data_IF_457889539195
#
_entry.id   IF_457889539195
#
_cell.length_a   1.000
_cell.length_b   1.000
_cell.length_c   1.000
_cell.angle_alpha   90.00
_cell.angle_beta   90.00
_cell.angle_gamma   90.00
#
_symmetry.space_group_name_H-M   'P 1'
#
loop_
_entity.id
_entity.type
_entity.pdbx_description
1 polymer ?
#
# COMPACT_ATOMS: atom_id res chain seq x y z
N UNK A 1 5.06 24.48 47.67
CA UNK A 1 5.71 25.76 47.06
C UNK A 1 7.32 25.99 47.16
N UNK A 2 7.16 25.90 45.97
CA UNK A 2 9.11 26.04 45.01
C UNK A 2 8.70 25.55 43.69
N UNK A 3 9.04 26.30 42.87
CA UNK A 3 9.07 26.33 41.37
C UNK A 3 10.55 25.74 41.01
N UNK A 4 10.98 25.06 40.18
CA UNK A 4 12.17 24.39 39.53
C UNK A 4 12.07 23.90 37.96
N UNK A 5 12.12 24.58 36.93
CA UNK A 5 12.24 25.01 35.79
C UNK A 5 13.35 23.94 35.41
N UNK A 6 13.44 23.08 34.58
CA UNK A 6 14.24 21.98 33.81
C UNK A 6 14.38 22.27 32.33
N UNK A 7 14.99 22.83 31.49
CA UNK A 7 15.04 23.07 30.06
C UNK A 7 15.92 21.98 29.61
N UNK A 8 15.14 21.41 28.23
CA UNK A 8 15.57 20.35 27.07
C UNK A 8 17.15 20.89 26.96
N UNK A 9 17.86 19.65 27.04
CA UNK A 9 19.48 19.97 25.94
C UNK A 9 19.69 18.47 25.74
N UNK A 10 18.35 18.03 24.43
CA UNK A 10 18.55 17.11 23.01
C UNK A 10 20.03 17.32 22.53
N UNK A 11 21.07 16.83 23.14
CA UNK A 11 21.97 16.55 22.26
C UNK A 11 22.23 15.49 21.28
N UNK A 12 22.29 15.89 19.89
CA UNK A 12 22.26 15.10 18.70
C UNK A 12 23.53 13.97 18.46
N UNK A 13 23.94 12.73 18.65
CA UNK A 13 24.34 11.69 19.20
C UNK A 13 24.97 11.28 17.94
N UNK A 14 24.87 12.04 16.31
CA UNK A 14 25.22 11.27 15.12
C UNK A 14 26.46 12.12 14.70
N UNK A 15 27.25 12.55 15.44
CA UNK A 15 28.70 13.53 15.14
C UNK A 15 29.76 13.37 16.09
N UNK A 16 29.82 11.90 16.69
CA UNK A 16 30.87 11.34 17.29
C UNK A 16 31.28 10.13 17.21
N UNK A 17 31.50 9.90 15.68
CA UNK A 17 32.29 8.49 14.78
C UNK A 17 32.98 8.90 14.24
N UNK A 18 34.02 10.44 14.06
CA UNK A 18 35.29 10.23 13.14
C UNK A 18 36.15 11.34 13.82
N UNK A 19 36.58 11.15 14.80
CA UNK A 19 38.08 12.19 15.65
C UNK A 19 38.83 11.60 15.85
N UNK A 20 39.64 10.30 15.29
CA UNK A 20 41.52 9.95 15.27
C UNK A 20 42.04 9.66 13.80
N UNK A 21 42.55 10.65 13.03
CA UNK A 21 43.72 10.54 11.90
C UNK A 21 44.38 12.31 11.62
N UNK A 22 45.00 12.20 12.75
CA UNK A 22 46.59 13.86 12.17
C UNK A 22 45.57 14.50 10.78
N UNK A 23 46.02 15.89 10.94
CA UNK A 23 46.62 16.82 9.80
C UNK A 23 47.29 16.78 8.26
N UNK A 24 46.34 17.57 7.75
CA UNK A 24 46.57 18.69 6.61
C UNK A 24 45.46 19.52 6.09
N UNK A 25 44.70 20.46 5.63
CA UNK A 25 44.95 21.34 5.02
C UNK A 25 43.33 21.76 4.52
N UNK A 26 42.46 22.53 5.08
CA UNK A 26 41.14 23.03 5.14
C UNK A 26 41.26 23.71 3.64
N UNK A 27 39.91 23.66 3.07
CA UNK A 27 39.20 24.72 1.13
C UNK A 27 39.78 23.60 0.05
N UNK A 28 38.90 23.00 -0.11
CA UNK A 28 38.08 23.14 -1.55
C UNK A 28 36.86 21.63 -1.42
N UNK A 29 35.97 21.34 -0.24
CA UNK A 29 34.92 21.14 -0.60
C UNK A 29 33.47 21.11 -1.13
N UNK A 30 33.73 22.59 -0.90
CA UNK A 30 32.19 23.37 -0.86
C UNK A 30 31.98 23.56 -2.47
N UNK A 31 33.29 24.15 -3.46
CA UNK A 31 33.18 24.25 -4.64
C UNK A 31 32.36 23.14 -5.53
N UNK A 32 33.37 21.78 -5.17
CA UNK A 32 32.81 20.83 -5.74
C UNK A 32 31.15 20.33 -5.98
N UNK A 33 31.17 20.19 -4.57
CA UNK A 33 29.32 19.91 -4.32
C UNK A 33 28.67 21.03 -5.26
N UNK A 34 28.79 22.00 -5.08
CA UNK A 34 27.83 23.20 -6.14
C UNK A 34 28.23 23.23 -8.10
N UNK A 35 28.86 22.62 -8.03
CA UNK A 35 29.42 22.68 -9.62
C UNK A 35 28.37 21.18 -10.01
N UNK A 36 28.71 20.09 -9.17
CA UNK A 36 28.09 18.86 -9.65
C UNK A 36 26.62 19.04 -9.56
N UNK A 37 26.40 20.07 -8.35
CA UNK A 37 24.46 20.11 -8.69
C UNK A 37 24.50 21.46 -9.68
N UNK A 38 25.08 22.24 -10.35
CA UNK A 38 24.79 22.52 -11.66
C UNK A 38 24.75 21.67 -12.94
N UNK A 39 24.97 20.57 -12.64
CA UNK A 39 25.16 19.64 -13.80
C UNK A 39 23.99 19.01 -13.61
N UNK A 40 23.60 18.46 -12.37
CA UNK A 40 22.08 17.97 -12.49
C UNK A 40 21.09 18.76 -12.77
N UNK A 41 21.32 20.26 -12.23
CA UNK A 41 20.43 21.20 -12.79
C UNK A 41 19.90 21.02 -14.11
N UNK A 42 20.76 20.83 -15.16
CA UNK A 42 20.60 20.81 -16.48
C UNK A 42 19.70 19.60 -16.98
N UNK A 43 20.30 18.79 -16.15
CA UNK A 43 18.80 17.39 -16.44
C UNK A 43 17.50 17.22 -15.46
N UNK A 44 17.50 18.38 -14.79
CA UNK A 44 16.01 18.91 -13.82
C UNK A 44 15.53 19.56 -14.91
N UNK A 45 16.34 20.35 -15.67
CA UNK A 45 15.61 21.17 -16.81
C UNK A 45 14.92 20.37 -17.98
N UNK A 46 15.43 19.48 -18.32
CA UNK A 46 14.33 18.69 -19.33
C UNK A 46 13.88 17.82 -18.52
N UNK A 47 13.85 17.35 -17.22
CA UNK A 47 12.63 16.72 -16.62
C UNK A 47 11.45 17.69 -16.26
N UNK A 48 11.63 19.31 -16.54
CA UNK A 48 10.67 20.33 -16.69
C UNK A 48 9.67 19.70 -17.57
N UNK A 49 10.23 19.43 -18.76
CA UNK A 49 8.71 18.94 -19.79
C UNK A 49 7.85 17.50 -19.61
N UNK A 50 8.56 17.08 -18.64
CA UNK A 50 7.55 15.59 -18.15
C UNK A 50 6.72 16.56 -17.24
N UNK A 51 6.61 17.41 -16.41
CA UNK A 51 5.88 18.38 -15.49
C UNK A 51 5.03 19.05 -16.33
N UNK A 52 5.16 19.37 -17.27
CA UNK A 52 3.87 19.81 -18.92
C UNK A 52 3.02 18.45 -19.35
N UNK A 53 3.78 17.03 -19.03
CA UNK A 53 2.08 16.53 -19.36
C UNK A 53 1.88 15.56 -18.10
N UNK A 54 1.91 15.68 -16.59
CA UNK A 54 1.54 15.36 -15.78
C UNK A 54 0.39 16.56 -15.34
N UNK A 55 0.50 17.87 -15.86
CA UNK A 55 -0.17 19.20 -15.50
C UNK A 55 -1.31 18.90 -16.82
N UNK A 56 -1.36 18.25 -17.91
CA UNK A 56 -2.34 17.91 -18.52
C UNK A 56 -3.82 18.82 -18.13
N UNK A 57 -3.89 19.80 -18.95
CA UNK A 57 -5.26 20.35 -18.01
C UNK A 57 -6.11 19.25 -18.43
N UNK A 58 -7.37 19.24 -16.96
CA UNK A 58 -8.29 18.27 -17.33
C UNK A 58 -8.86 18.66 -18.48
N UNK A 59 -8.78 17.73 -19.60
CA UNK A 59 -9.48 18.24 -20.96
C UNK A 59 -11.06 18.40 -20.91
N UNK A 60 -11.55 19.21 -21.49
CA UNK A 60 -12.67 19.88 -21.27
C UNK A 60 -14.13 18.98 -21.58
N UNK A 61 -13.91 17.34 -21.30
CA UNK A 61 -14.71 16.22 -20.59
C UNK A 61 -14.40 15.86 -19.24
N UNK A 62 -13.81 16.98 -18.31
CA UNK A 62 -13.41 16.04 -16.95
C UNK A 62 -15.01 16.05 -16.55
N UNK A 63 -15.76 15.18 -16.23
CA UNK A 63 -17.06 15.01 -15.49
C UNK A 63 -17.21 15.76 -14.61
N UNK A 64 -18.21 16.05 -13.78
CA UNK A 64 -18.29 16.82 -12.15
C UNK A 64 -17.99 15.51 -11.53
N UNK A 65 -17.20 16.33 -10.67
CA UNK A 65 -16.66 15.03 -9.66
C UNK A 65 -17.64 14.57 -8.98
N UNK A 66 -18.76 15.34 -8.83
CA UNK A 66 -20.44 14.61 -7.94
C UNK A 66 -20.91 13.97 -9.49
N UNK A 67 -21.01 14.12 -10.64
CA UNK A 67 -21.51 12.77 -11.38
C UNK A 67 -20.00 11.59 -11.22
N UNK A 68 -18.99 11.72 -10.99
CA UNK A 68 -18.07 10.73 -10.94
C UNK A 68 -18.19 10.00 -9.97
N UNK A 69 -18.52 10.58 -8.65
CA UNK A 69 -18.78 9.78 -7.73
C UNK A 69 -20.43 8.77 -7.73
N UNK A 70 -21.21 9.81 -8.17
CA UNK A 70 -22.77 9.35 -8.61
C UNK A 70 -22.25 8.35 -9.65
N UNK A 71 -21.26 7.75 -10.44
CA UNK A 71 -21.21 6.91 -11.97
C UNK A 71 -20.56 5.86 -10.43
N UNK A 72 -19.89 6.34 -9.79
CA UNK A 72 -19.24 5.21 -8.84
C UNK A 72 -20.43 4.22 -8.15
N UNK A 73 -21.09 5.41 -7.81
CA UNK A 73 -22.52 4.68 -7.06
C UNK A 73 -23.65 3.66 -7.61
N UNK A 74 -23.38 4.12 -9.25
CA UNK A 74 -24.30 3.19 -10.06
C UNK A 74 -23.78 1.90 -11.30
N UNK A 75 -21.97 2.17 -11.31
CA UNK A 75 -21.24 1.86 -12.23
C UNK A 75 -20.20 1.64 -11.53
N UNK A 76 -19.70 0.86 -10.13
CA UNK A 76 -18.26 1.29 -9.45
C UNK A 76 -17.25 0.97 -9.90
N UNK A 77 -17.41 -0.16 -11.18
CA UNK A 77 -16.07 -0.66 -11.88
C UNK A 77 -15.91 0.18 -12.89
N UNK A 78 -17.03 0.72 -13.83
CA UNK A 78 -17.08 2.10 -14.75
C UNK A 78 -16.43 2.78 -14.16
N UNK A 79 -16.85 3.72 -12.92
CA UNK A 79 -15.79 4.85 -12.43
C UNK A 79 -14.28 4.36 -12.14
N UNK A 80 -14.44 3.32 -11.77
CA UNK A 80 -12.75 2.98 -10.94
C UNK A 80 -11.66 2.65 -12.28
N UNK A 81 -12.34 1.58 -12.56
CA UNK A 81 -11.42 1.21 -13.96
C UNK A 81 -11.63 1.53 -15.57
N UNK A 82 -12.64 2.41 -15.48
CA UNK A 82 -13.32 2.88 -17.19
C UNK A 82 -13.92 1.61 -17.40
N UNK A 83 -14.53 1.78 -18.72
CA UNK A 83 -15.75 1.50 -19.57
C UNK A 83 -14.99 -0.63 -19.83
N UNK A 84 -13.98 -0.53 -20.28
CA UNK A 84 -13.42 -1.75 -20.47
C UNK A 84 -13.14 -2.59 -19.19
N UNK A 85 -13.35 -2.28 -18.17
CA UNK A 85 -12.28 -2.69 -16.76
C UNK A 85 -10.94 -3.36 -17.37
N UNK A 86 -10.61 -2.00 -17.36
CA UNK A 86 -8.42 -2.39 -18.05
C UNK A 86 -8.16 -1.93 -16.85
N UNK A 87 -7.09 -1.96 -16.30
CA UNK A 87 -5.86 -1.66 -15.57
C UNK A 87 -5.03 -0.38 -17.25
N UNK A 88 -5.43 0.71 -16.78
CA UNK A 88 -5.37 1.67 -17.81
C UNK A 88 -4.05 1.43 -18.58
N UNK A 89 -3.85 1.13 -20.11
CA UNK A 89 -2.90 0.20 -20.46
C UNK A 89 -1.70 1.70 -20.59
N UNK A 90 -1.79 2.48 -20.66
CA UNK A 90 -1.14 4.19 -20.82
C UNK A 90 -0.32 4.19 -19.26
N UNK A 91 -0.98 3.62 -18.26
CA UNK A 91 0.09 4.16 -16.66
C UNK A 91 0.69 2.71 -16.43
N UNK A 92 0.10 1.73 -17.15
CA UNK A 92 1.26 0.64 -17.14
C UNK A 92 2.58 0.61 -17.34
N UNK A 93 2.09 1.19 -18.92
CA UNK A 93 3.43 1.96 -19.69
C UNK A 93 4.17 2.57 -19.13
N UNK A 94 3.71 3.76 -18.88
CA UNK A 94 4.21 4.91 -17.93
C UNK A 94 4.72 4.30 -16.62
N UNK A 95 4.53 3.25 -15.84
CA UNK A 95 4.59 2.91 -14.57
C UNK A 95 5.89 1.67 -14.73
N UNK A 96 6.12 1.58 -15.71
CA UNK A 96 7.23 0.22 -16.15
C UNK A 96 8.60 0.79 -17.07
N UNK A 97 8.09 1.78 -17.12
CA UNK A 97 9.61 2.96 -18.02
C UNK A 97 9.52 3.58 -16.51
N UNK A 98 9.23 3.94 -15.68
CA UNK A 98 9.64 4.97 -14.62
C UNK A 98 10.04 3.82 -13.95
N UNK A 99 9.78 2.64 -13.29
CA UNK A 99 10.63 1.66 -12.77
C UNK A 99 11.69 1.11 -13.00
N UNK A 100 11.53 1.32 -14.33
CA UNK A 100 13.04 1.11 -14.89
C UNK A 100 14.05 2.27 -14.87
N UNK A 101 13.42 3.36 -14.74
CA UNK A 101 14.65 5.01 -15.01
C UNK A 101 14.96 4.82 -13.15
N UNK A 102 13.94 4.55 -12.19
CA UNK A 102 14.58 3.95 -11.02
C UNK A 102 15.46 3.10 -10.76
N UNK A 103 14.97 1.93 -11.56
CA UNK A 103 16.25 0.77 -11.05
C UNK A 103 17.38 1.40 -11.77
N UNK A 104 17.81 1.62 -12.51
CA UNK A 104 18.91 2.14 -13.29
C UNK A 104 19.66 3.45 -12.41
N UNK A 105 18.85 4.00 -11.76
CA UNK A 105 19.92 5.36 -11.15
C UNK A 105 20.16 4.71 -9.38
N UNK A 106 19.20 3.56 -9.26
CA UNK A 106 19.29 3.00 -7.88
C UNK A 106 20.99 2.16 -8.21
N UNK A 107 20.73 0.67 -9.51
CA UNK A 107 22.23 0.36 -9.80
C UNK A 107 23.16 0.82 -10.00
N UNK A 108 23.16 2.18 -10.62
CA UNK A 108 24.58 2.99 -10.60
C UNK A 108 24.86 3.78 -9.66
N UNK A 109 24.27 4.05 -8.75
CA UNK A 109 24.61 4.65 -7.54
C UNK A 109 25.16 3.28 -6.45
N UNK A 110 24.13 1.84 -7.16
CA UNK A 110 25.12 0.84 -6.16
C UNK A 110 26.84 0.58 -6.31
N UNK A 111 26.54 0.46 -7.69
CA UNK A 111 27.75 0.52 -8.15
C UNK A 111 29.19 1.19 -7.92
N UNK A 112 28.71 2.58 -7.63
CA UNK A 112 29.63 3.60 -7.35
C UNK A 112 30.07 3.18 -5.80
N UNK A 113 28.95 2.95 -4.65
CA UNK A 113 28.97 2.64 -3.69
C UNK A 113 30.16 1.63 -3.66
N UNK A 114 30.08 0.17 -4.45
CA UNK A 114 30.78 -1.01 -3.79
C UNK A 114 32.03 -0.81 -4.57
N UNK A 115 32.43 0.20 -5.51
CA UNK A 115 33.58 0.82 -5.93
C UNK A 115 33.95 -0.56 -7.24
N UNK A 116 32.99 -0.47 -8.14
CA UNK A 116 32.96 -1.39 -9.53
C UNK A 116 33.21 -0.49 -10.87
N UNK A 117 34.08 -0.68 -11.38
CA UNK A 117 35.37 0.04 -12.70
C UNK A 117 34.33 0.19 -13.68
N UNK A 118 33.39 0.07 -13.52
CA UNK A 118 32.25 0.22 -15.26
C UNK A 118 30.70 0.07 -14.41
N UNK A 119 30.50 1.54 -13.87
CA UNK A 119 29.45 1.51 -12.69
C UNK A 119 27.65 1.79 -13.67
N UNK A 120 27.95 2.24 -15.13
CA UNK A 120 26.94 2.62 -16.34
C UNK A 120 26.52 0.80 -16.49
N UNK A 121 27.80 -0.10 -16.82
CA UNK A 121 26.98 -1.26 -17.18
C UNK A 121 26.56 -1.91 -16.13
N UNK A 122 26.41 -1.69 -14.81
CA UNK A 122 25.54 -2.50 -13.52
C UNK A 122 24.17 -2.72 -13.49
N UNK A 123 23.62 -3.81 -13.93
CA UNK A 123 22.89 -4.34 -13.81
C UNK A 123 21.97 -5.19 -12.73
N UNK A 124 21.02 -5.46 -12.53
CA UNK A 124 20.30 -6.97 -11.10
C UNK A 124 21.14 -7.98 -11.86
N UNK A 125 21.50 -8.48 -12.63
CA UNK A 125 22.33 -9.81 -12.82
C UNK A 125 23.46 -9.56 -12.54
N UNK A 126 24.29 -8.22 -12.88
CA UNK A 126 25.76 -8.38 -12.35
C UNK A 126 25.44 -8.06 -10.69
N UNK A 127 24.42 -7.37 -10.15
CA UNK A 127 24.35 -7.58 -8.44
C UNK A 127 24.33 -8.94 -8.21
N UNK A 128 23.36 -10.17 -9.05
CA UNK A 128 22.83 -11.55 -8.65
C UNK A 128 24.41 -11.99 -8.56
N UNK A 129 25.22 -12.12 -9.38
CA UNK A 129 26.68 -12.68 -9.86
C UNK A 129 27.16 -12.69 -8.83
N UNK A 130 27.14 -11.21 -7.79
CA UNK A 130 28.06 -11.67 -6.62
C UNK A 130 27.77 -12.42 -5.62
N UNK A 131 26.40 -13.14 -5.86
CA UNK A 131 25.65 -13.66 -4.51
C UNK A 131 27.18 -14.97 -4.57
N UNK A 132 27.21 -15.32 -6.04
CA UNK A 132 28.45 -16.39 -6.09
C UNK A 132 29.81 -16.16 -5.61
N UNK A 133 30.10 -15.12 -6.12
CA UNK A 133 31.73 -14.55 -6.13
C UNK A 133 32.28 -13.78 -5.37
N UNK A 134 31.63 -12.83 -4.44
CA UNK A 134 31.47 -12.17 -3.25
C UNK A 134 30.09 -12.09 -2.39
N UNK A 135 29.75 -12.97 -2.00
CA UNK A 135 28.97 -13.03 -0.72
C UNK A 135 28.13 -12.09 0.16
N UNK A 136 29.32 -11.23 0.68
CA UNK A 136 29.40 -10.24 1.33
C UNK A 136 29.28 -8.96 0.72
N UNK A 137 30.25 -8.91 -0.56
CA UNK A 137 30.11 -7.84 -1.33
C UNK A 137 28.07 -7.86 -2.29
N UNK A 138 27.46 -8.97 -2.36
CA UNK A 138 26.21 -9.21 -2.84
C UNK A 138 25.14 -8.44 -1.45
N UNK A 139 24.98 -8.84 -0.59
CA UNK A 139 24.17 -8.57 0.41
C UNK A 139 24.37 -7.03 0.68
N UNK A 140 25.91 -6.28 0.86
CA UNK A 140 26.05 -5.11 0.53
C UNK A 140 25.44 -4.72 -0.25
N UNK A 141 25.28 -5.11 -1.50
CA UNK A 141 24.72 -4.38 -3.27
C UNK A 141 23.13 -4.37 -2.75
N UNK A 142 22.79 -5.50 -2.32
CA UNK A 142 21.13 -5.86 -2.39
C UNK A 142 20.68 -4.26 -0.99
N UNK A 143 21.00 -4.33 0.27
CA UNK A 143 20.81 -3.37 1.09
C UNK A 143 20.76 -2.49 0.56
N UNK A 144 21.79 -1.11 -0.43
CA UNK A 144 21.74 -0.11 -0.86
C UNK A 144 21.09 0.08 -1.66
N UNK A 145 20.89 -1.30 -3.19
CA UNK A 145 20.03 -1.08 -3.94
C UNK A 145 18.53 -0.96 -3.29
N UNK A 146 17.86 -1.57 -2.89
CA UNK A 146 16.37 -1.31 -2.04
C UNK A 146 16.34 0.07 -1.60
N UNK A 147 17.70 0.56 -1.00
CA UNK A 147 17.70 2.04 0.18
C UNK A 147 17.57 2.96 -1.03
N UNK A 148 18.18 2.99 -2.14
CA UNK A 148 18.40 3.88 -3.12
C UNK A 148 17.04 3.43 -4.35
N UNK A 149 16.15 2.46 -4.09
CA UNK A 149 15.19 2.57 -4.61
C UNK A 149 14.12 3.70 -4.32
N UNK A 150 14.34 3.39 -2.86
CA UNK A 150 12.98 4.36 -2.21
C UNK A 150 13.56 5.69 -2.59
N UNK A 151 15.00 6.26 -1.83
CA UNK A 151 15.58 7.53 -2.17
C UNK A 151 14.98 8.20 -3.81
N UNK A 152 15.68 7.13 -4.65
CA UNK A 152 15.82 7.66 -6.05
C UNK A 152 13.75 7.48 -6.58
N UNK A 153 12.60 7.01 -5.86
CA UNK A 153 11.81 7.18 -6.21
C UNK A 153 11.01 8.55 -5.40
N UNK A 154 11.78 8.52 -4.53
CA UNK A 154 11.44 9.99 -3.67
C UNK A 154 12.10 11.30 -4.13
N UNK A 155 12.79 11.00 -4.94
CA UNK A 155 13.78 12.08 -5.77
C UNK A 155 12.92 12.30 -6.70
N UNK A 156 12.67 11.39 -7.93
CA UNK A 156 11.90 11.32 -9.17
C UNK A 156 10.37 12.32 -8.50
N UNK A 157 9.66 11.95 -7.65
CA UNK A 157 8.49 12.35 -7.32
C UNK A 157 8.03 13.13 -5.93
N UNK A 158 9.73 13.82 -5.66
CA UNK A 158 9.76 15.30 -4.87
C UNK A 158 9.27 14.60 -3.44
N UNK A 159 9.42 13.58 -3.10
CA UNK A 159 9.00 13.20 -1.60
C UNK A 159 10.46 11.92 -0.77
N UNK A 160 11.28 12.56 -1.19
CA UNK A 160 12.93 11.93 -0.80
C UNK A 160 12.40 10.67 0.23
N UNK A 161 13.12 11.72 1.82
CA UNK A 161 13.45 10.97 3.03
C UNK A 161 11.51 10.60 3.89
N UNK A 162 10.61 11.24 3.09
CA UNK A 162 9.42 11.22 3.41
C UNK A 162 8.67 10.08 2.96
N UNK A 163 8.95 9.18 1.95
CA UNK A 163 8.20 8.30 1.80
C UNK A 163 8.29 7.14 2.52
N UNK A 164 9.49 7.07 3.28
CA UNK A 164 9.28 5.68 4.04
C UNK A 164 8.78 6.33 5.11
N UNK A 165 9.23 7.44 6.26
CA UNK A 165 8.58 8.04 7.75
C UNK A 165 7.07 7.94 7.39
N UNK A 166 6.49 8.23 5.88
CA UNK A 166 5.40 8.40 5.57
C UNK A 166 4.72 6.91 5.41
N UNK A 167 5.33 5.75 5.25
CA UNK A 167 4.93 4.44 5.41
C UNK A 167 5.22 4.19 6.99
N UNK A 168 5.56 4.12 8.18
CA UNK A 168 5.59 3.76 9.10
C UNK A 168 4.45 4.46 9.99
N UNK A 169 4.39 5.64 9.18
CA UNK A 169 3.17 6.80 10.04
C UNK A 169 2.11 6.64 9.59
N UNK A 170 1.75 6.29 8.22
CA UNK A 170 0.64 5.32 7.69
C UNK A 170 -0.36 4.20 8.15
N UNK A 171 1.12 2.99 7.98
CA UNK A 171 0.46 2.26 8.81
C UNK A 171 0.34 2.08 10.17
N UNK A 172 0.41 2.75 10.87
CA UNK A 172 0.17 3.10 11.87
C UNK A 172 -0.84 3.67 12.46
N UNK A 173 -0.80 4.49 10.99
CA UNK A 173 -2.68 5.09 11.20
C UNK A 173 -3.69 4.49 10.92
N UNK A 174 -3.49 3.31 9.89
CA UNK A 174 -4.22 2.43 9.18
C UNK A 174 -4.38 1.38 10.29
N UNK A 175 -3.80 0.40 10.98
CA UNK A 175 -3.86 -0.53 12.17
C UNK A 175 -4.53 0.34 13.38
N UNK A 176 -4.25 1.76 13.68
CA UNK A 176 -5.19 2.55 14.54
C UNK A 176 -6.69 2.34 14.31
N UNK A 177 -7.03 2.61 12.99
CA UNK A 177 -8.43 2.91 12.29
C UNK A 177 -8.55 1.61 12.29
N UNK A 178 -7.90 0.35 12.17
CA UNK A 178 -8.62 -1.24 12.35
C UNK A 178 -8.95 -1.41 13.37
N UNK A 179 -8.18 -1.23 14.71
CA UNK A 179 -8.35 -1.55 16.01
C UNK A 179 -9.61 -0.53 16.80
N UNK A 180 -10.07 0.57 15.92
CA UNK A 180 -11.30 1.35 16.36
C UNK A 180 -12.37 0.75 15.47
N UNK A 181 -12.17 0.21 14.48
CA UNK A 181 -13.34 -0.48 13.61
C UNK A 181 -13.73 -1.50 14.20
N UNK A 182 -12.59 -2.69 14.91
CA UNK A 182 -12.91 -3.69 15.14
C UNK A 182 -13.89 -3.62 16.89
N UNK A 183 -13.09 -2.46 17.31
CA UNK A 183 -13.56 -2.25 18.78
C UNK A 183 -14.86 -1.89 18.83
N UNK A 184 -15.35 -0.97 17.94
CA UNK A 184 -17.07 -0.38 17.26
C UNK A 184 -17.82 -1.21 16.67
N UNK A 185 -17.10 -2.94 16.35
CA UNK A 185 -18.16 -3.73 15.42
C UNK A 185 -19.05 -3.90 16.35
N UNK A 186 -20.16 -3.98 16.01
CA UNK A 186 -21.85 -4.64 16.31
C UNK A 186 -21.14 -6.37 16.07
N UNK A 187 -22.06 -6.95 17.36
CA UNK A 187 -21.77 -8.72 17.29
C UNK A 187 -20.81 -9.40 17.31
N UNK A 188 -20.06 -8.61 17.07
CA UNK A 188 -18.29 -8.76 17.85
C UNK A 188 -18.58 -8.98 19.53
N UNK A 189 -18.37 -10.53 19.78
CA UNK A 189 -17.87 -10.63 21.13
C UNK A 189 -16.59 -9.44 21.91
N UNK A 190 -16.83 -9.70 23.35
CA UNK A 190 -15.91 -8.41 23.92
C UNK A 190 -14.49 -9.43 23.53
N UNK A 191 -14.66 -10.43 23.95
CA UNK A 191 -13.21 -11.72 23.76
C UNK A 191 -12.59 -11.20 21.90
N UNK A 192 -14.11 -11.47 21.72
CA UNK A 192 -13.16 -11.39 20.06
C UNK A 192 -12.39 -10.19 19.86
N UNK A 193 -13.39 -8.98 19.79
CA UNK A 193 -12.70 -7.94 19.81
C UNK A 193 -11.15 -7.65 20.36
N UNK A 194 -11.05 -8.26 21.38
CA UNK A 194 -10.13 -8.04 21.96
C UNK A 194 -8.93 -8.85 21.37
N UNK A 195 -9.06 -10.11 21.43
CA UNK A 195 -8.22 -11.27 20.72
C UNK A 195 -7.59 -10.79 18.81
N UNK A 196 -8.59 -10.03 18.38
CA UNK A 196 -8.67 -9.22 17.13
C UNK A 196 -7.33 -8.09 16.98
N UNK A 197 -7.65 -6.79 18.27
CA UNK A 197 -7.00 -5.84 18.32
C UNK A 197 -5.60 -6.40 19.17
N UNK A 198 -5.58 -7.47 19.66
CA UNK A 198 -4.34 -8.16 19.83
C UNK A 198 -3.37 -8.44 18.85
N UNK A 199 -3.78 -9.37 17.95
CA UNK A 199 -3.03 -9.43 16.42
C UNK A 199 -2.77 -8.54 15.79
N UNK A 200 -3.09 -7.42 15.65
CA UNK A 200 -3.62 -6.18 14.38
C UNK A 200 -2.33 -5.39 15.60
N UNK A 201 -2.18 -5.33 16.45
CA UNK A 201 -1.21 -4.57 17.63
C UNK A 201 0.35 -5.35 16.89
N UNK A 202 0.28 -6.99 17.03
CA UNK A 202 1.59 -7.49 17.54
C UNK A 202 2.29 -7.46 15.81
N UNK A 203 1.45 -6.64 14.73
CA UNK A 203 2.09 -6.92 13.27
C UNK A 203 3.39 -5.88 13.31
N UNK A 204 4.38 -5.97 13.10
CA UNK A 204 5.48 -4.71 13.05
C UNK A 204 5.41 -4.38 11.45
N UNK A 205 5.75 -3.17 11.38
CA UNK A 205 5.98 -2.63 10.16
C UNK A 205 7.48 -2.51 9.84
N UNK A 206 8.34 -3.32 8.67
CA UNK A 206 9.52 -3.43 9.02
C UNK A 206 10.17 -3.27 7.24
N UNK A 207 11.23 -1.62 7.70
CA UNK A 207 11.36 -1.50 5.93
C UNK A 207 12.54 -2.51 5.00
N UNK A 208 12.09 -1.89 3.43
CA UNK A 208 12.26 -2.84 2.85
C UNK A 208 13.89 -3.26 3.15
N UNK A 209 14.71 -1.76 3.68
CA UNK A 209 16.22 -2.09 3.78
C UNK A 209 16.31 -2.87 5.05
N UNK A 210 15.81 -3.00 6.35
CA UNK A 210 15.68 -3.69 7.11
C UNK A 210 15.81 -5.18 6.86
N UNK A 211 14.88 -5.65 6.19
CA UNK A 211 14.64 -6.88 5.59
C UNK A 211 15.76 -7.17 4.90
N UNK A 212 16.38 -7.08 4.20
CA UNK A 212 17.27 -6.97 3.44
C UNK A 212 18.72 -7.24 4.40
N UNK A 213 19.05 -6.21 5.35
CA UNK A 213 20.36 -6.29 6.19
C UNK A 213 20.78 -6.98 7.30
N UNK A 214 19.76 -8.48 7.47
CA UNK A 214 19.49 -8.79 8.01
C UNK A 214 20.40 -9.14 9.64
N UNK A 215 19.82 -8.08 9.99
CA UNK A 215 19.92 -7.83 11.68
C UNK A 215 18.83 -8.76 12.18
N UNK A 216 17.58 -9.15 11.51
CA UNK A 216 16.53 -9.90 11.56
C UNK A 216 17.33 -11.53 11.48
N UNK A 217 18.21 -12.10 11.97
CA UNK A 217 18.42 -13.38 11.83
C UNK A 217 17.64 -14.79 11.16
N UNK A 218 16.72 -14.17 10.10
CA UNK A 218 15.89 -14.86 9.62
C UNK A 218 16.39 -14.16 8.06
N UNK A 219 17.03 -16.09 7.70
CA UNK A 219 17.34 -15.79 6.38
C UNK A 219 15.92 -16.33 5.29
N UNK A 220 14.90 -16.62 5.83
CA UNK A 220 13.05 -16.91 5.60
C UNK A 220 12.87 -15.39 5.38
N UNK A 221 12.98 -14.20 5.78
CA UNK A 221 11.94 -13.19 5.39
C UNK A 221 12.47 -12.76 4.36
N UNK A 222 14.18 -12.72 4.31
CA UNK A 222 14.58 -12.33 2.42
C UNK A 222 14.43 -12.93 1.57
N UNK A 223 13.85 -14.15 1.19
CA UNK A 223 13.44 -15.40 0.69
C UNK A 223 12.03 -14.80 0.35
N UNK A 224 11.11 -14.67 1.51
CA UNK A 224 9.87 -14.48 1.62
C UNK A 224 9.49 -12.59 0.61
N UNK A 225 10.74 -12.07 1.08
CA UNK A 225 10.70 -10.73 0.38
C UNK A 225 10.94 -10.69 -1.56
N UNK A 226 11.94 -11.48 -1.63
CA UNK A 226 12.24 -12.05 -2.78
C UNK A 226 11.00 -12.68 -3.39
N UNK A 227 10.28 -13.71 -3.30
CA UNK A 227 9.22 -14.39 -3.47
C UNK A 227 7.94 -13.32 -4.13
N UNK A 228 8.11 -12.43 -3.49
CA UNK A 228 6.78 -11.68 -3.10
C UNK A 228 6.82 -9.98 -3.91
N UNK A 229 8.05 -9.73 -3.39
CA UNK A 229 8.52 -8.51 -4.23
C UNK A 229 8.99 -8.43 -5.35
N UNK A 230 9.64 -9.77 -5.94
CA UNK A 230 10.83 -9.49 -6.76
C UNK A 230 12.32 -9.64 -6.21
N UNK A 231 13.72 -10.36 -6.88
CA UNK A 231 14.66 -9.93 -6.45
C UNK A 231 15.16 -8.54 -6.41
N UNK A 232 14.61 -7.95 -7.56
CA UNK A 232 14.34 -6.38 -7.67
C UNK A 232 13.64 -5.29 -6.75
N UNK A 233 12.92 -6.15 -6.27
CA UNK A 233 11.97 -5.27 -5.07
C UNK A 233 10.84 -4.81 -5.80
N UNK A 234 10.99 -5.10 -7.45
CA UNK A 234 9.75 -4.14 -8.17
C UNK A 234 8.54 -4.83 -8.23
N UNK A 235 8.11 -5.81 -7.82
CA UNK A 235 6.63 -6.02 -8.17
C UNK A 235 5.80 -5.19 -7.18
N UNK A 236 4.70 -4.64 -7.77
CA UNK A 236 3.72 -3.89 -7.23
C UNK A 236 2.72 -5.03 -5.91
N UNK A 237 3.03 -5.06 -4.93
CA UNK A 237 2.76 -6.11 -3.51
C UNK A 237 3.00 -5.50 -2.23
N UNK A 238 1.99 -5.50 -1.12
CA UNK A 238 2.34 -5.71 0.34
C UNK A 238 1.98 -6.66 0.68
N UNK A 239 2.81 -7.14 2.01
CA UNK A 239 2.57 -8.60 2.58
C UNK A 239 2.63 -8.47 3.79
N UNK A 240 1.86 -9.14 4.67
CA UNK A 240 1.55 -9.52 6.02
C UNK A 240 1.67 -10.85 6.60
N UNK A 241 2.98 -11.28 6.76
CA UNK A 241 3.83 -12.66 7.15
C UNK A 241 3.97 -12.78 8.71
N UNK A 242 4.54 -14.07 8.84
CA UNK A 242 5.43 -14.37 10.16
C UNK A 242 6.85 -14.56 9.76
N UNK A 243 7.73 -14.58 10.93
CA UNK A 243 9.18 -14.79 10.66
C UNK A 243 9.44 -15.45 11.98
N UNK A 244 10.24 -16.73 11.87
CA UNK A 244 11.27 -16.68 13.68
C UNK A 244 12.48 -15.82 13.88
N UNK A 245 12.40 -15.09 14.78
CA UNK A 245 13.40 -14.06 15.11
C UNK A 245 14.83 -15.36 15.63
N UNK A 246 16.05 -14.68 15.54
CA UNK A 246 17.09 -15.24 16.39
C UNK A 246 17.01 -15.95 17.76
N UNK A 247 16.24 -15.73 18.44
CA UNK A 247 15.70 -16.38 19.66
C UNK A 247 14.83 -17.59 19.84
N UNK A 248 14.05 -17.81 18.55
CA UNK A 248 13.27 -18.73 18.43
C UNK A 248 11.49 -18.20 18.74
N UNK A 249 11.53 -17.33 18.45
CA UNK A 249 10.16 -16.84 18.57
C UNK A 249 9.67 -16.09 17.69
N UNK A 250 7.79 -16.47 16.97
CA UNK A 250 7.89 -15.61 16.18
C UNK A 250 7.04 -14.52 16.33
N UNK A 251 7.54 -13.64 14.93
CA UNK A 251 6.88 -12.31 15.06
C UNK A 251 6.10 -12.15 13.81
N UNK A 252 5.16 -11.07 14.02
CA UNK A 252 4.18 -11.04 13.03
C UNK A 252 5.34 -9.62 12.03
N UNK A 253 5.27 -9.40 11.09
CA UNK A 253 5.88 -8.31 10.43
C UNK A 253 4.67 -8.07 8.89
N UNK A 254 4.70 -6.60 8.45
CA UNK A 254 4.31 -6.14 7.67
C UNK A 254 5.03 -5.30 6.20
N UNK A 255 5.35 -5.40 5.33
CA UNK A 255 6.44 -4.75 4.25
C UNK A 255 5.46 -4.24 3.52
N UNK A 256 6.22 -3.45 2.22
CA UNK A 256 5.56 -2.95 0.88
C UNK A 256 6.39 -2.89 0.23
N UNK A 257 6.18 -3.90 -0.69
CA UNK A 257 7.60 -3.79 -1.65
C UNK A 257 7.92 -2.64 -2.71
N UNK A 258 9.07 -2.01 -2.49
CA UNK A 258 9.51 -0.92 -3.29
C UNK A 258 8.63 -0.51 -4.80
N UNK A 259 8.09 -1.50 -5.39
CA UNK A 259 7.25 -1.50 -6.55
C UNK A 259 5.70 -0.93 -6.42
N UNK A 260 5.28 -1.11 -5.36
CA UNK A 260 4.14 -0.36 -4.73
C UNK A 260 4.01 0.70 -4.43
N UNK A 261 5.14 1.22 -3.69
CA UNK A 261 5.81 2.64 -3.63
C UNK A 261 5.78 3.21 -4.45
N UNK A 262 6.42 2.79 -5.65
CA UNK A 262 6.62 3.74 -6.78
C UNK A 262 5.27 3.62 -7.84
N UNK A 263 4.42 2.56 -7.79
CA UNK A 263 3.43 2.65 -8.65
C UNK A 263 2.40 3.45 -7.75
N UNK A 264 2.39 3.94 -6.77
CA UNK A 264 1.41 4.84 -5.70
C UNK A 264 2.15 6.43 -6.33
N UNK A 265 3.42 6.45 -5.99
CA UNK A 265 3.85 7.79 -5.95
C UNK A 265 4.21 8.32 -7.66
N UNK A 266 4.02 6.92 -8.62
CA UNK A 266 3.91 7.41 -10.02
C UNK A 266 2.84 8.55 -10.70
N UNK A 267 1.86 7.99 -9.74
CA UNK A 267 0.20 8.51 -10.13
C UNK A 267 -0.38 9.86 -9.24
N UNK A 268 0.74 10.41 -8.56
CA UNK A 268 0.67 11.52 -7.89
C UNK A 268 1.55 12.81 -8.37
N UNK A 269 0.77 13.81 -7.77
CA UNK A 269 2.02 15.18 -8.04
C UNK A 269 2.66 14.79 -6.00
N UNK A 270 3.89 15.60 -6.85
CA UNK A 270 5.17 15.07 -5.53
C UNK A 270 4.78 15.62 -4.52
N UNK A 271 3.83 16.88 -4.54
CA UNK A 271 3.23 17.42 -2.87
C UNK A 271 2.33 17.04 -2.74
N UNK A 272 1.26 15.65 -3.26
CA UNK A 272 0.47 15.13 -2.52
C UNK A 272 0.18 14.81 -1.17
N UNK A 273 -0.45 15.37 0.20
CA UNK A 273 0.38 14.48 1.25
C UNK A 273 -0.70 13.57 1.42
N UNK A 274 -1.64 13.09 0.53
CA UNK A 274 -2.04 11.99 0.43
C UNK A 274 -1.95 10.93 -0.37
N UNK A 275 -0.85 10.71 -0.80
CA UNK A 275 0.25 9.53 -1.43
C UNK A 275 -0.29 8.42 -1.66
N UNK A 276 -0.17 7.86 0.12
CA UNK A 276 -0.48 6.45 0.20
C UNK A 276 -1.32 6.15 0.82
N UNK A 277 -2.83 7.25 0.76
CA UNK A 277 -4.49 6.39 0.59
C UNK A 277 -4.59 5.64 -0.51
N UNK A 278 -3.65 5.94 -1.27
CA UNK A 278 -4.42 4.52 -2.17
C UNK A 278 -3.98 3.68 -1.97
N UNK A 279 -2.81 3.25 -1.12
CA UNK A 279 -2.30 2.09 -0.32
C UNK A 279 -3.93 1.49 1.14
N UNK A 280 -4.39 2.26 1.53
CA UNK A 280 -5.04 2.04 2.74
C UNK A 280 -5.63 0.98 2.44
N UNK A 281 -6.65 0.51 1.49
CA UNK A 281 -7.10 -0.62 1.39
C UNK A 281 -6.17 -1.85 1.47
N UNK A 282 -5.15 -1.66 0.66
CA UNK A 282 -3.74 -2.99 0.86
C UNK A 282 -3.37 -3.13 1.88
N UNK A 283 -3.04 -2.12 2.77
CA UNK A 283 -2.37 -2.11 3.76
C UNK A 283 -3.36 -2.65 5.07
N UNK A 284 -4.35 -2.41 4.74
CA UNK A 284 -5.57 -2.65 5.77
C UNK A 284 -6.12 -3.79 5.19
N UNK A 285 -6.18 -4.78 4.01
CA UNK A 285 -6.42 -5.64 3.85
C UNK A 285 -4.94 -7.11 4.08
N UNK A 286 -3.68 -6.72 4.09
CA UNK A 286 -2.92 -7.00 4.35
C UNK A 286 -2.98 -7.18 6.34
N UNK A 287 -3.07 -6.32 7.11
CA UNK A 287 -3.36 -6.07 8.35
C UNK A 287 -4.29 -7.40 8.40
N UNK A 288 -5.23 -7.62 7.78
CA UNK A 288 -6.57 -7.86 8.21
C UNK A 288 -6.73 -9.74 8.18
N UNK A 289 -5.53 -9.95 7.43
CA UNK A 289 -5.26 -11.78 7.66
C UNK A 289 -5.03 -12.23 8.51
N UNK A 290 -4.52 -11.31 9.39
CA UNK A 290 -4.35 -11.87 11.25
C UNK A 290 -4.95 -11.85 11.71
N UNK A 291 -6.24 -11.31 11.20
CA UNK A 291 -8.00 -12.06 12.09
C UNK A 291 -9.26 -12.30 10.58
N UNK A 292 -8.43 -12.70 9.99
CA UNK A 292 -9.80 -13.22 8.40
C UNK A 292 -10.50 -14.04 8.91
N UNK A 293 -11.34 -15.11 8.36
CA UNK A 293 -12.22 -16.24 8.39
C UNK A 293 -11.02 -17.17 8.81
N UNK A 294 -10.13 -17.39 8.05
CA UNK A 294 -9.13 -19.25 9.11
C UNK A 294 -9.41 -18.86 10.06
N UNK A 295 -8.38 -17.71 10.82
CA UNK A 295 -8.26 -17.46 12.18
C UNK A 295 -9.49 -17.27 13.24
N UNK A 296 -10.92 -16.82 12.43
CA UNK A 296 -12.03 -16.33 13.25
C UNK A 296 -13.13 -17.02 12.49
N UNK A 297 -13.31 -18.14 11.85
CA UNK A 297 -14.61 -18.10 11.18
C UNK A 297 -16.34 -17.87 11.94
N UNK A 298 -16.19 -18.03 13.07
CA UNK A 298 -17.17 -17.81 13.98
C UNK A 298 -17.49 -16.45 13.37
N UNK A 299 -16.91 -15.66 13.28
CA UNK A 299 -17.16 -13.86 13.56
C UNK A 299 -17.21 -13.69 12.49
N UNK A 300 -17.24 -14.29 11.07
CA UNK A 300 -17.55 -14.14 9.74
C UNK A 300 -18.51 -15.12 9.49
N UNK A 301 -19.25 -16.01 9.84
CA UNK A 301 -20.08 -17.17 9.57
C UNK A 301 -21.18 -16.40 8.78
N UNK A 302 -21.81 -15.02 9.19
CA UNK A 302 -22.74 -14.54 8.87
C UNK A 302 -22.71 -13.97 7.53
N UNK A 303 -21.52 -13.99 7.59
CA UNK A 303 -20.80 -12.82 6.17
C UNK A 303 -21.21 -14.14 4.92
N UNK A 304 -20.31 -15.07 5.61
CA UNK A 304 -20.47 -16.68 4.65
C UNK A 304 -21.86 -17.17 4.03
N UNK A 305 -22.77 -17.26 4.96
CA UNK A 305 -23.97 -18.04 4.88
C UNK A 305 -24.73 -16.41 3.57
N UNK A 306 -24.33 -15.40 3.88
CA UNK A 306 -25.14 -14.04 2.97
C UNK A 306 -24.32 -14.16 2.04
N UNK A 307 -22.96 -14.54 1.62
CA UNK A 307 -22.39 -14.62 -0.01
C UNK A 307 -22.82 -15.38 -0.50
N UNK A 308 -22.90 -16.89 -0.06
CA UNK A 308 -23.48 -18.11 -0.32
C UNK A 308 -25.17 -17.43 -0.97
N UNK A 309 -25.67 -17.33 -0.15
CA UNK A 309 -27.02 -17.20 -0.52
C UNK A 309 -27.56 -16.03 -1.81
N UNK A 310 -26.40 -15.15 -2.02
CA UNK A 310 -26.90 -13.56 -2.98
C UNK A 310 -25.58 -14.08 -4.18
N UNK A 311 -24.57 -14.40 -3.94
CA UNK A 311 -23.43 -14.54 -4.63
C UNK A 311 -22.68 -15.69 -5.14
N UNK A 312 -23.33 -16.50 -5.08
CA UNK A 312 -22.73 -17.86 -4.98
C UNK A 312 -22.48 -17.97 -6.60
N UNK A 313 -22.99 -17.47 -7.47
CA UNK A 313 -23.16 -17.29 -8.83
C UNK A 313 -22.08 -16.75 -9.43
N UNK A 314 -21.77 -15.37 -9.10
CA UNK A 314 -20.20 -14.55 -9.15
C UNK A 314 -19.40 -15.03 -8.96
N UNK A 315 -18.83 -15.70 -7.44
CA UNK A 315 -17.99 -16.11 -6.58
C UNK A 315 -17.79 -17.86 -7.55
N UNK A 316 -17.33 -17.92 -8.76
CA UNK A 316 -17.37 -18.91 -9.57
C UNK A 316 -16.61 -20.13 -8.89
N UNK A 317 -17.91 -21.09 -9.14
CA UNK A 317 -18.05 -22.26 -8.91
C UNK A 317 -16.65 -23.00 -10.04
N UNK A 318 -15.70 -23.22 -9.30
CA UNK A 318 -14.86 -24.67 -9.74
C UNK A 318 -15.37 -26.13 -9.78
N UNK A 319 -15.92 -26.13 -11.55
CA UNK A 319 -16.10 -27.45 -11.95
C UNK A 319 -15.17 -28.68 -11.62
N UNK A 320 -15.01 -28.65 -10.09
CA UNK A 320 -14.17 -30.24 -10.04
C UNK A 320 -15.43 -31.49 -10.59
N UNK A 321 -14.65 -32.22 -11.62
CA UNK A 321 -14.90 -33.04 -12.03
C UNK A 321 -16.47 -33.03 -12.59
N UNK A 322 -16.89 -32.21 -13.25
CA UNK A 322 -18.25 -31.85 -13.81
C UNK A 322 -19.67 -31.74 -12.87
N UNK A 323 -18.71 -31.15 -11.38
CA UNK A 323 -19.73 -30.84 -10.23
C UNK A 323 -19.21 -29.51 -9.65
N UNK A 324 -20.10 -28.38 -10.19
CA UNK A 324 -19.99 -27.13 -9.50
C UNK A 324 -19.88 -27.36 -8.18
N UNK A 325 -18.74 -27.18 -7.50
CA UNK A 325 -18.73 -27.01 -6.27
C UNK A 325 -17.52 -26.23 -5.98
N UNK A 326 -18.01 -25.19 -5.65
CA UNK A 326 -17.06 -23.79 -4.86
C UNK A 326 -17.70 -23.69 -3.69
N UNK A 327 -16.94 -24.01 -2.90
CA UNK A 327 -17.92 -23.20 -1.02
C UNK A 327 -17.15 -22.09 -1.21
N UNK A 328 -18.26 -21.00 -0.89
CA UNK A 328 -17.26 -19.91 -0.74
C UNK A 328 -16.55 -19.41 0.25
N UNK A 329 -16.56 -20.46 1.16
CA UNK A 329 -15.27 -20.85 2.00
C UNK A 329 -14.20 -20.22 1.25
N UNK A 330 -14.01 -21.45 0.68
CA UNK A 330 -12.15 -20.59 -0.62
C UNK A 330 -11.64 -19.32 -0.33
N UNK A 331 -12.73 -18.56 -0.87
CA UNK A 331 -12.35 -17.10 -0.74
C UNK A 331 -12.75 -16.33 0.51
N UNK A 332 -12.95 -16.76 1.79
CA UNK A 332 -13.63 -16.42 2.83
C UNK A 332 -12.45 -15.31 3.38
N UNK A 333 -10.82 -15.76 3.20
CA UNK A 333 -9.92 -15.35 4.01
C UNK A 333 -9.57 -13.93 3.12
N UNK A 334 -9.62 -14.16 2.29
CA UNK A 334 -9.62 -12.65 0.70
C UNK A 334 -10.94 -11.83 0.83
N UNK A 335 -12.22 -12.52 1.18
CA UNK A 335 -13.04 -11.47 1.22
C UNK A 335 -13.46 -10.74 2.44
N UNK A 336 -13.23 -11.65 4.33
CA UNK A 336 -12.92 -10.70 5.01
C UNK A 336 -11.41 -9.54 5.18
N UNK A 337 -10.52 -10.26 4.73
CA UNK A 337 -9.86 -9.10 4.30
C UNK A 337 -9.29 -7.86 4.01
N UNK A 338 -10.88 -8.01 2.28
CA UNK A 338 -11.27 -6.74 1.86
C UNK A 338 -12.15 -5.87 2.47
N UNK A 339 -12.90 -7.05 3.53
CA UNK A 339 -13.81 -6.09 4.06
C UNK A 339 -13.49 -4.69 5.57
N UNK A 340 -12.35 -5.14 5.60
CA UNK A 340 -11.74 -4.78 6.95
C UNK A 340 -10.80 -3.50 5.80
N UNK A 341 -10.14 -4.37 4.72
CA UNK A 341 -9.67 -2.85 3.40
C UNK A 341 -10.63 -1.92 3.18
N UNK A 342 -11.74 -2.43 3.01
CA UNK A 342 -13.00 -1.28 2.90
C UNK A 342 -13.44 -0.21 3.92
N UNK A 343 -13.25 -1.20 5.30
CA UNK A 343 -13.27 -0.01 6.70
C UNK A 343 -12.24 1.20 6.94
N UNK A 344 -11.20 0.34 6.39
CA UNK A 344 -10.37 1.65 6.70
C UNK A 344 -10.47 3.01 5.28
N UNK A 345 -10.55 2.60 4.52
CA UNK A 345 -11.36 3.18 3.33
C UNK A 345 -12.28 3.90 3.77
N UNK A 346 -13.29 3.58 4.19
CA UNK A 346 -14.13 4.68 4.75
C UNK A 346 -14.06 5.49 5.32
N UNK A 347 -13.22 5.38 6.18
CA UNK A 347 -12.66 6.21 7.14
C UNK A 347 -11.69 7.28 6.78
N UNK A 348 -11.26 7.00 5.59
CA UNK A 348 -10.90 8.31 5.16
C UNK A 348 -11.82 8.82 4.11
N UNK A 349 -12.22 8.52 3.21
CA UNK A 349 -13.58 8.71 2.55
C UNK A 349 -14.16 9.95 3.16
N UNK A 350 -14.64 9.42 4.73
CA UNK A 350 -15.52 10.31 5.50
C UNK A 350 -15.00 11.40 6.15
N UNK A 351 -14.05 11.30 6.22
CA UNK A 351 -12.91 12.60 6.67
C UNK A 351 -12.78 13.81 5.52
N UNK A 352 -13.01 13.20 4.41
CA UNK A 352 -12.42 14.33 3.04
C UNK A 352 -13.85 14.92 2.91
N UNK A 353 -13.99 16.55 2.37
CA UNK A 353 -15.13 17.51 2.41
C UNK A 353 -14.86 17.27 0.70
N UNK A 354 -14.03 17.40 0.02
CA UNK A 354 -14.07 17.67 -1.26
C UNK A 354 -14.25 15.95 -1.94
N UNK A 355 -15.64 16.19 -3.08
CA UNK A 355 -16.45 14.95 -3.74
C UNK A 355 -15.31 14.85 -4.75
N UNK A 356 -14.26 15.98 -5.24
CA UNK A 356 -13.16 15.18 -6.20
C UNK A 356 -12.34 14.56 -5.32
N UNK A 357 -12.03 14.77 -4.37
CA UNK A 357 -10.57 14.09 -3.65
C UNK A 357 -11.43 12.34 -3.00
N UNK A 358 -12.79 12.71 -2.61
CA UNK A 358 -12.92 11.74 -2.37
C UNK A 358 -13.27 10.21 -3.49
N UNK A 359 -13.46 11.04 -4.72
CA UNK A 359 -13.12 9.82 -6.14
C UNK A 359 -12.13 9.51 -6.15
N UNK A 360 -11.06 10.37 -6.09
CA UNK A 360 -9.67 10.56 -6.74
C UNK A 360 -8.98 9.48 -5.78
N UNK A 361 -9.57 9.22 -4.14
CA UNK A 361 -8.91 8.29 -3.31
C UNK A 361 -9.62 7.11 -3.46
N UNK A 362 -10.46 7.14 -4.05
CA UNK A 362 -11.54 5.41 -4.09
C UNK A 362 -11.39 4.78 -5.61
N UNK A 363 -10.66 5.75 -6.03
CA UNK A 363 -10.25 5.23 -7.91
C UNK A 363 -8.73 4.55 -7.08
N UNK A 364 -8.09 5.20 -6.65
CA UNK A 364 -6.26 4.91 -6.34
C UNK A 364 -6.33 3.61 -5.30
N UNK A 365 -7.30 3.63 -4.52
CA UNK A 365 -7.69 2.72 -3.48
C UNK A 365 -8.41 1.17 -3.98
N UNK A 366 -8.49 0.99 -5.11
CA UNK A 366 -9.13 -0.20 -5.77
C UNK A 366 -8.78 -0.12 -7.47
N UNK A 367 -7.74 0.76 -7.74
CA UNK A 367 -6.98 0.51 -9.05
C UNK A 367 -6.72 -1.02 -9.53
N UNK A 368 -6.19 -1.34 -8.54
CA UNK A 368 -4.85 -2.62 -8.77
C UNK A 368 -5.70 -3.73 -8.90
N UNK A 369 -7.43 -3.75 -8.29
CA UNK A 369 -8.08 -4.78 -9.30
C UNK A 369 -8.78 -4.27 -9.97
N UNK A 370 -8.61 -3.70 -10.55
CA UNK A 370 -9.01 -3.41 -12.33
C UNK A 370 -8.67 -4.62 -13.18
N UNK A 371 -9.71 -5.00 -13.74
CA UNK A 371 -9.20 -6.18 -15.13
C UNK A 371 -8.63 -7.48 -14.19
N UNK A 372 -8.46 -7.76 -12.59
CA UNK A 372 -7.95 -8.91 -12.32
C UNK A 372 -8.89 -10.25 -12.56
N UNK A 373 -8.59 -10.94 -12.82
CA UNK A 373 -9.71 -12.51 -13.09
C UNK A 373 -9.54 -13.25 -11.70
N UNK A 374 -10.00 -13.73 -11.90
CA UNK A 374 -9.83 -14.95 -10.27
C UNK A 374 -9.14 -16.50 -11.21
N UNK A 375 -8.08 -16.23 -10.76
CA UNK A 375 -6.88 -17.18 -11.10
C UNK A 375 -6.65 -18.43 -10.54
N UNK A 376 -7.00 -18.50 -9.67
CA UNK A 376 -6.28 -19.57 -8.33
C UNK A 376 -7.58 -19.53 -7.17
N UNK A 377 -8.96 -19.63 -7.37
CA UNK A 377 -10.10 -19.98 -7.01
C UNK A 377 -9.91 -19.26 -5.40
N UNK A 378 -8.94 -18.85 -4.47
CA UNK A 378 -8.71 -17.92 -3.50
C UNK A 378 -9.02 -16.44 -3.18
N UNK A 379 -8.52 -15.67 -4.55
CA UNK A 379 -9.37 -14.00 -4.64
C UNK A 379 -9.94 -14.03 -5.61
N UNK A 380 -11.34 -13.43 -5.71
CA UNK A 380 -12.23 -13.26 -6.14
C UNK A 380 -12.00 -12.18 -7.45
N UNK A 381 -12.40 -12.30 -8.59
CA UNK A 381 -12.19 -11.13 -9.54
C UNK A 381 -12.67 -9.80 -8.66
N UNK A 382 -11.34 -8.82 -9.46
CA UNK A 382 -11.24 -7.70 -8.55
C UNK A 382 -12.73 -6.92 -9.41
N UNK A 383 -13.31 -7.18 -9.92
CA UNK A 383 -14.83 -6.76 -10.44
C UNK A 383 -15.82 -7.09 -9.46
N UNK A 384 -15.95 -8.39 -8.69
CA UNK A 384 -16.60 -8.81 -7.39
C UNK A 384 -15.85 -8.01 -6.20
N UNK A 385 -14.75 -7.53 -6.13
CA UNK A 385 -14.58 -7.20 -4.96
C UNK A 385 -15.02 -5.27 -5.09
N UNK A 386 -14.82 -4.67 -6.05
CA UNK A 386 -14.73 -3.47 -6.35
C UNK A 386 -16.29 -3.13 -6.16
N UNK A 387 -17.27 -4.40 -6.77
CA UNK A 387 -19.10 -3.73 -6.87
C UNK A 387 -19.18 -4.67 -5.35
N UNK A 388 -19.05 -5.61 -4.91
CA UNK A 388 -19.33 -6.22 -3.84
C UNK A 388 -19.03 -6.02 -2.12
N UNK A 389 -17.66 -5.93 -2.42
CA UNK A 389 -17.07 -5.05 -0.67
C UNK A 389 -16.90 -3.56 -1.01
N UNK A 390 -16.12 -3.06 -1.77
CA UNK A 390 -15.98 -1.77 -1.92
C UNK A 390 -17.08 -1.28 -2.02
N UNK A 391 -18.04 -0.72 -2.71
CA UNK A 391 -19.06 -0.16 -3.19
C UNK A 391 -20.35 -0.61 -2.37
N UNK A 392 -20.36 -1.87 -2.04
CA UNK A 392 -21.78 -2.15 -1.08
C UNK A 392 -21.28 -2.11 0.30
N UNK A 393 -19.70 -1.48 0.21
CA UNK A 393 -19.57 -1.61 2.18
C UNK A 393 -20.67 0.02 2.78
N UNK A 394 -21.36 0.00 3.33
CA UNK A 394 -22.62 0.88 4.10
C UNK A 394 -21.77 2.18 4.06
N UNK A 395 -20.88 2.18 5.18
CA UNK A 395 -19.62 3.16 5.47
C UNK A 395 -18.97 4.02 4.48
N UNK A 396 -18.57 3.07 3.25
CA UNK A 396 -18.56 4.20 2.06
C UNK A 396 -19.40 4.52 1.26
N UNK A 397 -20.36 4.00 1.05
CA UNK A 397 -22.01 4.41 0.65
C UNK A 397 -22.75 5.74 1.14
N UNK A 398 -22.20 6.21 2.13
CA UNK A 398 -22.57 7.20 3.10
C UNK A 398 -21.60 8.43 3.19
N UNK A 399 -19.92 7.75 3.02
CA UNK A 399 -19.48 8.62 2.66
C UNK A 399 -19.24 9.80 1.50
N UNK A 400 -19.57 9.18 0.38
CA UNK A 400 -19.49 9.16 -0.92
C UNK A 400 -21.11 9.21 -1.24
N UNK A 401 -21.78 9.60 -0.43
CA UNK A 401 -23.15 10.17 -0.98
C UNK A 401 -24.24 9.78 -1.62
N UNK A 402 -24.01 8.19 -2.02
CA UNK A 402 -25.00 7.07 -2.65
C UNK A 402 -26.07 7.34 -2.07
N UNK A 403 -27.24 7.00 -3.23
CA UNK A 403 -28.65 6.86 -2.79
C UNK A 403 -28.91 5.65 -2.24
N UNK A 404 -29.83 5.01 -1.50
CA UNK A 404 -30.27 3.85 -0.58
C UNK A 404 -30.01 2.87 -2.49
N UNK A 405 -29.82 1.89 -1.78
CA UNK A 405 -29.99 0.50 -3.29
C UNK A 405 -31.45 0.15 -2.83
N UNK A 406 -32.01 0.21 -4.43
CA UNK A 406 -33.25 -0.27 -4.04
C UNK A 406 -33.41 -1.64 -3.45
N UNK A 407 -34.91 -1.84 -3.03
CA UNK A 407 -35.29 -3.42 -2.36
C UNK A 407 -34.81 -4.68 -2.84
N UNK A 408 -34.90 -4.54 -4.64
CA UNK A 408 -34.32 -5.38 -5.50
C UNK A 408 -32.96 -5.25 -5.84
N UNK A 409 -32.05 -4.78 -5.39
CA UNK A 409 -30.39 -4.79 -5.28
C UNK A 409 -29.97 -6.44 -4.58
N UNK A 410 -29.22 -6.75 -4.84
CA UNK A 410 -28.48 -7.65 -3.89
C UNK A 410 -28.17 -6.88 -3.09
N UNK A 411 -28.31 -7.69 -1.75
CA UNK A 411 -27.77 -7.33 -0.41
C UNK A 411 -26.41 -6.89 -0.02
N UNK A 412 -25.32 -6.00 0.53
CA UNK A 412 -24.37 -5.84 0.88
C UNK A 412 -23.86 -7.02 1.96
N UNK A 413 -22.83 -8.41 2.14
CA UNK A 413 -22.66 -9.07 2.99
C UNK A 413 -21.61 -8.62 3.54
N UNK A 414 -21.84 -8.50 5.06
CA UNK A 414 -21.05 -8.00 6.09
C UNK A 414 -21.13 -8.95 7.11
N UNK A 415 -19.88 -8.57 8.29
CA UNK A 415 -19.84 -9.47 9.33
C UNK A 415 -21.18 -9.70 10.12
N UNK A 416 -22.46 -8.86 10.07
CA UNK A 416 -23.74 -8.55 10.51
C UNK A 416 -25.20 -9.93 9.69
N UNK A 417 -24.06 -10.29 8.36
CA UNK A 417 -25.06 -10.84 7.22
C UNK A 417 -25.48 -9.98 6.01
N UNK A 418 -26.53 -10.24 5.98
CA UNK A 418 -27.14 -9.04 4.86
C UNK A 418 -27.59 -7.74 5.04
N UNK A 419 -27.23 -6.77 4.65
CA UNK A 419 -27.05 -5.45 5.42
C UNK A 419 -28.39 -4.97 4.24
N UNK A 420 -29.39 -4.79 4.85
CA UNK A 420 -31.03 -4.70 4.47
C UNK A 420 -31.22 -3.26 4.48
N UNK A 421 -30.78 -2.73 2.72
CA UNK A 421 -31.20 -1.15 3.64
C UNK A 421 -30.16 -0.39 3.76
N UNK A 422 -30.57 1.43 4.08
CA UNK A 422 -29.97 2.06 4.51
C UNK A 422 -29.35 2.04 6.17
N UNK A 423 -28.12 1.98 6.77
CA UNK A 423 -28.49 2.31 7.89
C UNK A 423 -28.59 3.64 8.24
N UNK A 424 -29.57 4.13 8.82
CA UNK A 424 -29.88 5.22 9.47
C UNK A 424 -28.88 5.74 10.11
N UNK A 425 -28.10 6.68 8.72
CA UNK A 425 -27.28 7.61 9.40
C UNK A 425 -28.22 8.61 10.69
N UNK A 426 -27.71 8.42 11.21
CA UNK A 426 -28.16 9.89 12.91
C UNK A 426 -28.27 10.73 11.98
N UNK A 427 -29.33 12.05 11.46
CA UNK A 427 -28.97 12.73 11.05
C UNK A 427 -28.86 13.90 12.25
N UNK A 428 -27.54 14.28 12.53
CA UNK A 428 -27.42 15.37 13.35
C UNK A 428 -28.09 16.43 13.24
N UNK A 429 -29.09 16.64 14.34
CA UNK A 429 -29.90 18.24 14.30
C UNK A 429 -29.15 19.24 14.67
N UNK A 430 -28.53 19.84 13.24
CA UNK A 430 -27.58 20.93 13.60
C UNK A 430 -28.80 21.87 13.65
N UNK A 431 -29.62 22.05 15.32
CA UNK A 431 -30.77 23.29 15.33
C UNK A 431 -29.38 24.28 15.34
N UNK A 432 -30.09 24.93 14.59
CA UNK A 432 -29.58 26.68 14.20
C UNK A 432 -29.50 27.57 15.72
#
# INVERSE_FOLDING_TARGET
MKTSTLALLGVCWSCLALADATEAQPLKLGDKICAETKEMNGVLNSLGKAQDCMDAKPGANALDPADGLMKFCSKPVEAACGPKNERGDARAATLERVKAEIENASLLRVAKFLGIANAENFDIAALDKLEKTDPRLYRKGYKWYSRFLVEETALKFGGGAAADLYAVKYFTDIQSKLEKNIAQRPGLSKVTKKAMIRKIRSVEYVEADDLLTGDHASTDLMAEFVTNCGADGMEDNAISTSYTDSNGHEKEVFYICPGSLIATAANRSANDPHWMIGLSMTIGHELAHKIDYTDYPSAYEKMRLCLREHHKAELNGLIVKGKAVVEVKAYMSEISADYWGSEVLAEYLKNQSDPREKLKILQEAVQDLCGTPDVDNVHPSGEFRIRNLVRSNPKIHAAIGCPVPPPTAKPACNLEGAVKGPVKVPVKNTAK
#
